data_IF_838749252366
#
_entry.id   IF_838749252366
#
_cell.length_a   1.000
_cell.length_b   1.000
_cell.length_c   1.000
_cell.angle_alpha   90.00
_cell.angle_beta   90.00
_cell.angle_gamma   90.00
#
_symmetry.space_group_name_H-M   'P 1'
#
loop_
_entity.id
_entity.type
_entity.pdbx_description
1 polymer ?
#
# COMPACT_ATOMS: atom_id res chain seq x y z
N UNK A 1 -31.31 16.32 11.95
CA UNK A 1 -29.47 16.81 11.71
C UNK A 1 -29.32 18.31 11.67
N UNK A 2 -28.26 19.23 12.02
CA UNK A 2 -28.47 20.21 11.32
C UNK A 2 -27.69 20.58 10.20
N UNK A 3 -27.83 21.39 9.44
CA UNK A 3 -27.37 21.43 7.53
C UNK A 3 -25.90 21.06 7.83
N UNK A 4 -25.13 21.87 8.48
CA UNK A 4 -23.36 21.49 8.64
C UNK A 4 -23.45 20.06 8.59
N UNK A 5 -23.71 19.24 9.82
CA UNK A 5 -23.77 18.02 10.17
C UNK A 5 -24.12 16.72 8.82
N UNK A 6 -24.60 17.00 7.80
CA UNK A 6 -25.57 16.63 6.58
C UNK A 6 -24.37 16.95 5.70
N UNK A 7 -24.17 18.46 5.31
CA UNK A 7 -22.67 18.56 4.54
C UNK A 7 -21.26 17.77 4.54
N UNK A 8 -21.12 17.70 5.60
CA UNK A 8 -20.05 16.68 6.26
C UNK A 8 -20.06 15.23 6.23
N UNK A 9 -20.99 14.92 6.32
CA UNK A 9 -21.65 13.46 5.88
C UNK A 9 -20.97 13.42 4.31
N UNK A 10 -22.15 13.90 3.47
CA UNK A 10 -22.09 14.09 2.43
C UNK A 10 -20.95 14.41 1.45
N UNK A 11 -19.81 15.00 2.11
CA UNK A 11 -18.59 14.98 2.00
C UNK A 11 -17.31 13.92 2.59
N UNK A 12 -17.50 13.55 3.48
CA UNK A 12 -17.06 12.45 3.94
C UNK A 12 -17.27 11.09 2.89
N UNK A 13 -18.89 11.24 2.74
CA UNK A 13 -19.20 10.28 1.58
C UNK A 13 -18.16 10.35 0.21
N UNK A 14 -18.18 11.59 -0.43
CA UNK A 14 -17.79 11.81 -1.27
C UNK A 14 -16.03 11.67 -1.69
N UNK A 15 -15.26 11.89 -0.35
CA UNK A 15 -13.99 11.50 0.05
C UNK A 15 -14.01 9.95 -0.03
N UNK A 16 -14.97 9.32 0.41
CA UNK A 16 -14.66 7.56 0.82
C UNK A 16 -15.14 7.27 -0.78
N UNK A 17 -16.08 7.59 -1.58
CA UNK A 17 -16.59 6.80 -3.13
C UNK A 17 -14.89 6.92 -3.93
N UNK A 18 -14.15 7.59 -3.22
CA UNK A 18 -13.03 8.23 -4.45
C UNK A 18 -12.09 6.84 -5.18
N UNK A 19 -11.72 6.71 -5.74
CA UNK A 19 -11.61 5.48 -6.81
C UNK A 19 -10.10 5.45 -6.09
N UNK A 20 -9.41 3.87 -5.89
CA UNK A 20 -8.65 3.20 -4.96
C UNK A 20 -8.11 2.34 -6.15
N UNK A 21 -6.62 1.97 -5.86
CA UNK A 21 -5.91 1.13 -6.70
C UNK A 21 -5.46 0.42 -5.61
N UNK A 22 -4.90 -0.62 -5.95
CA UNK A 22 -4.36 -1.90 -5.00
C UNK A 22 -2.85 -1.77 -5.25
N UNK A 23 -2.05 -1.24 -4.25
CA UNK A 23 -0.79 -1.19 -4.15
C UNK A 23 -0.04 -1.87 -3.59
N UNK A 24 0.62 -2.65 -4.22
CA UNK A 24 1.66 -4.02 -3.86
C UNK A 24 2.67 -3.76 -2.64
N UNK A 25 2.37 -4.25 -0.64
CA UNK A 25 3.71 -3.49 -0.07
C UNK A 25 4.93 -4.09 -0.63
N UNK A 26 4.89 -5.71 -1.78
CA UNK A 26 6.35 -6.07 -1.97
C UNK A 26 6.03 -5.84 -3.12
N UNK A 27 6.86 -4.95 -3.60
CA UNK A 27 7.01 -4.35 -5.01
C UNK A 27 7.13 -5.33 -6.25
N UNK A 28 6.24 -5.31 -7.11
CA UNK A 28 6.38 -6.56 -8.43
C UNK A 28 7.91 -6.14 -8.93
N UNK A 29 8.60 -5.41 -8.98
CA UNK A 29 9.83 -5.37 -9.60
C UNK A 29 10.56 -5.91 -8.70
N UNK A 30 10.60 -6.84 -7.68
CA UNK A 30 11.42 -7.21 -7.02
C UNK A 30 11.08 -8.63 -6.48
N UNK A 31 9.94 -8.82 -7.18
CA UNK A 31 9.20 -10.11 -7.00
C UNK A 31 10.20 -11.89 -6.92
N UNK A 32 11.14 -11.75 -7.55
CA UNK A 32 12.10 -12.55 -7.50
C UNK A 32 12.67 -13.26 -6.46
N UNK A 33 13.24 -11.62 -6.29
CA UNK A 33 14.07 -11.22 -4.59
C UNK A 33 13.45 -12.36 -3.81
N UNK A 34 11.70 -11.56 -3.21
CA UNK A 34 10.50 -11.44 -2.52
C UNK A 34 10.56 -13.46 -2.42
N UNK A 35 10.08 -13.82 -3.91
CA UNK A 35 9.80 -14.80 -3.79
C UNK A 35 11.41 -16.02 -3.15
N UNK A 36 12.50 -15.84 -3.53
CA UNK A 36 13.32 -16.64 -2.66
C UNK A 36 13.09 -16.66 -1.14
N UNK A 37 12.91 -15.56 -0.62
CA UNK A 37 12.90 -15.64 1.01
C UNK A 37 11.09 -16.07 1.27
N UNK A 38 10.85 -16.55 0.15
CA UNK A 38 9.02 -17.09 0.46
C UNK A 38 7.57 -16.38 0.74
N UNK A 39 7.98 -15.36 0.22
CA UNK A 39 7.11 -14.05 0.22
C UNK A 39 6.33 -13.93 -1.45
N UNK A 40 4.84 -14.23 -1.61
CA UNK A 40 4.37 -14.14 -2.48
C UNK A 40 3.57 -12.69 -2.44
N UNK A 41 4.36 -11.80 -3.66
CA UNK A 41 3.79 -10.46 -3.41
C UNK A 41 2.37 -10.11 -3.48
N UNK A 42 2.18 -11.28 -4.43
CA UNK A 42 0.72 -10.61 -4.80
C UNK A 42 -0.35 -11.27 -3.43
N UNK A 43 -0.47 -11.69 -2.64
CA UNK A 43 -0.97 -11.94 -0.93
C UNK A 43 -0.82 -10.87 -0.67
N UNK A 44 -0.01 -9.65 -0.38
CA UNK A 44 0.18 -8.43 0.44
C UNK A 44 -0.13 -6.96 -0.69
N UNK A 45 -1.38 -6.56 -0.53
CA UNK A 45 -1.62 -5.16 -1.24
C UNK A 45 -2.34 -4.56 -0.32
N UNK A 46 -2.31 -2.87 -0.59
CA UNK A 46 -3.11 -1.96 0.45
C UNK A 46 -3.99 -1.36 -0.09
N UNK A 47 -5.34 -1.27 -0.44
CA UNK A 47 -5.66 -0.23 -1.65
C UNK A 47 -5.77 0.89 -0.76
N UNK A 48 -5.23 2.01 -2.06
CA UNK A 48 -4.82 3.29 -1.62
C UNK A 48 -5.85 3.90 -2.41
N UNK A 49 -6.12 5.07 -2.04
CA UNK A 49 -6.40 6.29 -3.48
C UNK A 49 -5.60 6.66 -4.45
N UNK A 50 -6.02 6.56 -5.41
CA UNK A 50 -5.51 7.25 -6.86
C UNK A 50 -4.06 8.08 -6.27
N UNK A 51 -4.56 9.24 -5.81
CA UNK A 51 -3.59 10.22 -5.77
C UNK A 51 -2.31 9.93 -4.86
N UNK A 52 -2.55 8.98 -3.78
CA UNK A 52 -1.44 8.69 -3.26
C UNK A 52 -0.82 7.32 -3.72
N UNK A 53 -1.72 6.30 -4.22
CA UNK A 53 -0.83 5.54 -5.21
C UNK A 53 0.41 6.27 -6.27
N UNK A 54 -0.09 7.11 -6.99
CA UNK A 54 0.41 7.60 -7.90
C UNK A 54 1.75 8.64 -7.53
N UNK A 55 1.27 9.42 -6.24
CA UNK A 55 2.12 9.82 -5.62
C UNK A 55 3.97 9.21 -5.21
N UNK A 56 3.49 7.84 -4.84
CA UNK A 56 4.73 7.27 -4.01
C UNK A 56 5.38 6.54 -5.74
N UNK A 57 4.85 6.09 -6.52
CA UNK A 57 4.99 5.98 -7.77
C UNK A 57 5.70 6.61 -8.59
N UNK A 58 5.57 8.51 -8.40
CA UNK A 58 5.50 9.38 -9.51
C UNK A 58 7.59 9.27 -9.19
N UNK A 59 7.63 9.42 -10.67
CA UNK A 59 8.92 9.45 -11.67
C UNK A 59 9.47 7.98 -11.77
N UNK A 60 11.11 8.30 -12.02
CA UNK A 60 11.75 6.82 -12.79
C UNK A 60 11.50 5.51 -11.53
N UNK A 61 11.79 4.16 -12.07
CA UNK A 61 11.88 3.41 -11.49
C UNK A 61 11.39 2.93 -10.69
N UNK A 62 10.06 3.20 -10.61
CA UNK A 62 8.77 2.74 -9.65
C UNK A 62 8.74 3.81 -8.16
N UNK A 63 9.37 4.92 -8.62
CA UNK A 63 9.31 6.20 -7.84
C UNK A 63 10.19 5.62 -6.21
N UNK A 64 9.62 6.81 -5.32
CA UNK A 64 9.76 6.67 -3.99
C UNK A 64 9.82 4.86 -3.05
N UNK A 65 8.92 4.62 -3.91
CA UNK A 65 8.65 3.32 -2.84
C UNK A 65 9.80 2.24 -3.08
N UNK A 66 9.47 1.95 -4.89
CA UNK A 66 10.18 1.02 -5.45
C UNK A 66 11.94 1.22 -4.98
N UNK A 67 12.92 2.83 -4.89
CA UNK A 67 13.58 3.25 -4.42
C UNK A 67 14.25 2.71 -3.01
N UNK A 68 13.19 3.16 -2.30
CA UNK A 68 13.74 2.20 -0.36
C UNK A 68 13.50 1.44 -0.47
N UNK A 69 12.87 0.21 -1.36
CA UNK A 69 13.09 -1.46 -1.18
C UNK A 69 14.14 -1.83 -2.22
N UNK A 70 14.84 -0.63 -3.15
CA UNK A 70 15.79 -1.33 -4.07
C UNK A 70 17.14 -0.89 -2.84
N UNK A 71 17.16 0.33 -2.01
CA UNK A 71 17.90 0.42 -0.82
C UNK A 71 18.39 -0.52 0.10
N UNK A 72 16.92 -1.60 0.57
CA UNK A 72 17.20 -2.39 1.11
C UNK A 72 17.57 -3.42 0.79
N UNK A 73 17.15 -3.92 -0.29
CA UNK A 73 17.53 -4.96 -1.29
C UNK A 73 19.38 -5.31 -1.13
N UNK A 74 19.34 -3.89 -2.06
CA UNK A 74 21.01 -3.62 -2.56
C UNK A 74 22.08 -3.96 -1.24
N UNK A 75 21.32 -3.54 0.10
CA UNK A 75 22.06 -3.87 1.35
C UNK A 75 22.18 -5.31 2.10
N UNK A 76 21.31 -6.33 0.96
CA UNK A 76 21.03 -7.44 1.22
C UNK A 76 21.06 -8.18 0.28
N UNK A 77 21.78 -8.08 -1.02
CA UNK A 77 21.98 -9.03 -1.68
C UNK A 77 22.19 -10.48 -1.71
N UNK A 78 22.37 -11.07 -0.36
CA UNK A 78 22.59 -12.63 -0.13
C UNK A 78 20.93 -13.36 0.63
N UNK A 79 20.09 -12.18 0.74
CA UNK A 79 18.81 -12.20 1.14
C UNK A 79 18.85 -11.43 2.94
N UNK A 80 16.92 -12.08 3.08
CA UNK A 80 17.23 -11.32 4.79
C UNK A 80 16.31 -12.51 5.14
N UNK A 81 16.22 -12.44 6.26
CA UNK A 81 15.08 -13.21 7.21
C UNK A 81 13.46 -12.67 6.90
N UNK A 82 13.21 -13.35 6.62
CA UNK A 82 11.76 -13.01 6.57
C UNK A 82 10.98 -11.75 7.79
N UNK A 83 11.32 -12.11 8.55
CA UNK A 83 10.60 -11.01 9.58
C UNK A 83 11.85 -9.92 9.43
N UNK A 84 12.30 -9.31 9.03
CA UNK A 84 13.51 -8.53 8.69
C UNK A 84 12.45 -7.60 7.98
N UNK A 85 12.48 -8.46 6.33
CA UNK A 85 11.64 -8.11 5.18
C UNK A 85 10.29 -7.61 6.27
N UNK A 86 8.95 -8.04 6.79
CA UNK A 86 8.35 -7.38 7.23
C UNK A 86 8.40 -6.41 7.97
N UNK A 87 9.31 -6.51 8.99
CA UNK A 87 9.40 -4.93 9.58
C UNK A 87 9.85 -3.89 8.86
N UNK A 88 10.71 -4.09 7.77
CA UNK A 88 10.96 -3.08 6.83
C UNK A 88 9.97 -2.70 6.13
N UNK A 89 8.31 -3.44 5.49
CA UNK A 89 7.40 -3.31 5.23
C UNK A 89 6.61 -2.59 5.76
N UNK A 90 6.59 -2.77 7.30
CA UNK A 90 6.06 -2.19 8.34
C UNK A 90 6.88 -0.14 8.67
N UNK A 91 7.89 -0.21 8.73
CA UNK A 91 8.20 0.50 8.53
C UNK A 91 8.04 1.69 7.32
N UNK A 92 8.00 1.02 6.19
CA UNK A 92 7.72 2.01 4.81
C UNK A 92 6.55 2.06 5.05
N UNK A 93 5.45 1.40 5.47
CA UNK A 93 3.75 1.60 5.21
C UNK A 93 3.73 2.72 6.05
N UNK A 94 4.38 3.28 7.43
CA UNK A 94 4.18 3.97 8.22
C UNK A 94 5.20 5.40 7.85
N UNK A 95 6.18 5.23 7.38
CA UNK A 95 6.90 6.71 6.48
C UNK A 95 6.12 7.16 5.81
N UNK A 96 5.70 6.22 4.75
CA UNK A 96 4.82 6.44 3.40
C UNK A 96 3.42 6.46 3.39
N UNK A 97 2.41 6.99 5.01
CA UNK A 97 2.01 6.96 5.52
C UNK A 97 0.61 6.00 4.42
N UNK A 98 0.88 4.70 4.41
CA UNK A 98 -0.06 4.38 3.75
C UNK A 98 -0.88 3.35 5.00
N UNK A 99 -2.56 4.04 4.79
CA UNK A 99 -3.70 3.75 5.01
C UNK A 99 -4.56 2.72 4.51
N UNK A 100 -4.71 1.43 5.38
CA UNK A 100 -5.92 0.51 4.39
C UNK A 100 -5.69 -1.07 5.00
N UNK A 101 -6.51 -1.64 4.59
CA UNK A 101 -6.64 -3.11 5.07
C UNK A 101 -5.15 -4.00 4.10
N UNK A 102 -4.39 -4.80 4.97
CA UNK A 102 -3.64 -6.01 3.93
C UNK A 102 -4.70 -7.17 3.34
N UNK A 103 -4.19 -6.74 2.21
CA UNK A 103 -5.56 -8.04 1.89
C UNK A 103 -4.73 -8.85 0.78
N UNK A 104 -5.23 -9.95 -0.19
CA UNK A 104 -4.66 -10.20 -1.27
C UNK A 104 -4.98 -9.78 -2.65
N UNK A 105 -4.00 -9.76 -3.47
CA UNK A 105 -4.63 -8.89 -4.60
C UNK A 105 -5.48 -9.19 -5.63
N UNK A 106 -5.98 -10.80 -5.51
CA UNK A 106 -7.33 -10.69 -5.92
C UNK A 106 -8.87 -10.62 -5.29
N UNK A 107 -8.42 -10.54 -4.09
CA UNK A 107 -9.64 -10.15 -2.83
C UNK A 107 -10.54 -8.80 -3.68
N UNK A 108 -11.97 -8.27 -3.26
CA UNK A 108 -11.99 -7.08 -3.33
C UNK A 108 -11.76 -6.02 -1.77
N UNK A 109 -11.50 -4.99 -1.84
CA UNK A 109 -11.65 -4.55 -0.96
C UNK A 109 -12.74 -4.31 -0.10
N UNK A 110 -12.70 -4.29 1.11
CA UNK A 110 -14.24 -4.36 2.06
C UNK A 110 -14.87 -3.26 1.69
N UNK A 111 -16.23 -3.28 1.20
CA UNK A 111 -17.14 -1.83 1.21
C UNK A 111 -16.57 -1.07 2.67
N UNK A 112 -16.96 -0.09 2.45
CA UNK A 112 -16.52 0.89 3.59
C UNK A 112 -17.99 1.30 4.40
N UNK A 113 -18.26 0.49 5.78
CA UNK A 113 -19.04 0.88 6.55
C UNK A 113 -20.42 2.12 6.14
N UNK A 114 -21.65 1.55 5.70
CA UNK A 114 -22.55 2.42 5.53
C UNK A 114 -23.12 3.20 6.87
N UNK A 115 -23.12 2.74 8.02
CA UNK A 115 -22.81 3.46 8.97
C UNK A 115 -22.63 3.72 10.07
N UNK A 116 -22.53 4.96 10.23
CA UNK A 116 -22.19 5.35 11.32
C UNK A 116 -22.84 6.36 12.64
#
# INVERSE_FOLDING_TARGET
MLPSQKALLEEAAKERSKPHEKHHIFPQAFREWFGKQGIAVDAYVIPLKVEKHRSIHRGERGGPWNEAWRQFINARLQGAPKEEIYRHAGQLIYEFELFGPVMPYWKQPPSLPTEY
#
